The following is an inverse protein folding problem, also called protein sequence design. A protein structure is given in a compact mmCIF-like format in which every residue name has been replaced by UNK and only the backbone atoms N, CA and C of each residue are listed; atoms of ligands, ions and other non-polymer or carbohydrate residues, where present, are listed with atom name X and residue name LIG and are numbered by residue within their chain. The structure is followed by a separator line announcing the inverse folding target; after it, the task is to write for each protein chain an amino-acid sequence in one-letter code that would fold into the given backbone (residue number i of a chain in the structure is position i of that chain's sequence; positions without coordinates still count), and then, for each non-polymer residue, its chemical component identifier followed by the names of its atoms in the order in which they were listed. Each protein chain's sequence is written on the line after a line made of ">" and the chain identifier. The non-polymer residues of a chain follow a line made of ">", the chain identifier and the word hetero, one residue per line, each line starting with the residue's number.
data_IF_451592585269
#
_entry.id   IF_451592585269
#
_cell.length_a   1.000
_cell.length_b   1.000
_cell.length_c   1.000
_cell.angle_alpha   90.00
_cell.angle_beta   90.00
_cell.angle_gamma   90.00
#
_symmetry.space_group_name_H-M   'P 1'
#
loop_
_entity.id
_entity.type
_entity.pdbx_description
1 polymer ?
#
# COMPACT_ATOMS: atom_id res chain seq x y z
N UNK A 1 16.94 -6.14 -3.89
CA UNK A 1 17.78 -4.63 -3.96
C UNK A 1 17.97 -3.65 -3.11
N UNK A 2 16.63 -3.04 -3.60
CA UNK A 2 15.69 -2.14 -3.02
C UNK A 2 15.33 -2.03 -1.28
N UNK A 3 15.12 -3.32 -0.68
CA UNK A 3 14.71 -3.37 0.31
C UNK A 3 16.16 -3.36 0.78
N UNK A 4 17.21 -3.99 0.33
CA UNK A 4 18.42 -4.55 1.00
C UNK A 4 18.80 -3.22 1.03
N UNK A 5 18.79 -2.11 0.53
CA UNK A 5 19.56 -0.77 0.72
C UNK A 5 18.77 0.28 1.32
N UNK A 6 17.60 -0.09 1.92
CA UNK A 6 16.62 0.78 2.25
C UNK A 6 16.52 1.12 3.97
N UNK A 7 16.69 2.04 4.37
CA UNK A 7 16.85 2.36 6.14
C UNK A 7 15.50 1.56 6.69
N UNK A 8 14.37 1.70 5.71
CA UNK A 8 13.35 1.43 6.43
C UNK A 8 12.64 0.39 5.65
N UNK A 9 11.98 -0.52 5.81
CA UNK A 9 11.22 -1.76 5.07
C UNK A 9 9.68 -1.39 5.79
N UNK A 10 8.76 -1.17 4.96
CA UNK A 10 7.37 -1.27 5.39
C UNK A 10 6.66 -2.41 4.66
N UNK A 11 5.83 -3.23 5.64
CA UNK A 11 5.49 -4.40 4.45
C UNK A 11 3.75 -3.96 3.97
N UNK A 12 3.37 -4.04 2.71
CA UNK A 12 2.22 -3.86 2.44
C UNK A 12 1.17 -5.17 1.86
N UNK A 13 0.13 -4.86 1.69
CA UNK A 13 -0.77 -6.07 1.27
C UNK A 13 -0.71 -5.91 -0.43
N UNK A 14 -0.49 -7.27 -1.01
CA UNK A 14 -0.09 -7.02 -2.03
C UNK A 14 -1.65 -6.29 -2.96
N UNK A 15 -2.11 -5.74 -3.50
CA UNK A 15 -3.11 -5.66 -4.56
C UNK A 15 -3.94 -6.75 -5.31
N UNK A 16 -4.89 -6.84 -5.65
CA UNK A 16 -5.45 -8.05 -6.11
C UNK A 16 -5.61 -9.30 -5.96
N UNK A 17 -4.73 -9.52 -4.86
CA UNK A 17 -4.69 -10.58 -4.11
C UNK A 17 -4.76 -10.79 -2.59
N UNK A 18 -4.20 -9.64 -1.83
CA UNK A 18 -4.81 -9.92 -0.19
C UNK A 18 -5.50 -8.69 0.02
N UNK A 19 -5.43 -7.41 -0.87
CA UNK A 19 -6.34 -6.34 -0.89
C UNK A 19 -6.72 -5.74 -2.12
N UNK A 20 -7.98 -5.11 -2.55
CA UNK A 20 -8.88 -4.52 -3.42
C UNK A 20 -7.53 -3.40 -4.18
N UNK A 21 -8.51 -2.97 -5.50
CA UNK A 21 -7.21 -1.90 -5.98
C UNK A 21 -8.03 -1.67 -7.53
N UNK A 22 -7.32 -0.58 -8.01
CA UNK A 22 -7.55 -0.12 -9.69
C UNK A 22 -6.34 0.04 -10.18
N UNK A 23 -6.19 -0.98 -11.25
CA UNK A 23 -5.17 -0.65 -12.22
C UNK A 23 -5.27 0.11 -13.32
N UNK A 24 -4.49 0.57 -14.25
CA UNK A 24 -4.80 0.88 -15.49
C UNK A 24 -3.84 0.33 -16.74
N UNK A 25 -4.84 -0.35 -16.82
CA UNK A 25 -4.30 -1.28 -18.47
C UNK A 25 -3.62 -0.41 -19.87
N UNK A 26 -2.82 -0.77 -20.37
CA UNK A 26 -1.62 -0.02 -21.56
C UNK A 26 -3.07 0.77 -22.41
N UNK A 27 -4.25 0.14 -22.20
CA UNK A 27 -5.00 1.06 -22.88
C UNK A 27 -5.80 2.18 -22.79
N UNK A 28 -5.71 2.39 -21.22
CA UNK A 28 -6.12 3.28 -20.61
C UNK A 28 -7.30 2.60 -19.86
N UNK A 29 -8.01 1.85 -20.12
CA UNK A 29 -8.76 1.00 -19.28
C UNK A 29 -8.92 0.88 -17.81
N UNK A 30 -9.56 1.16 -16.62
CA UNK A 30 -9.50 0.99 -15.65
C UNK A 30 -9.86 -0.61 -15.61
N UNK A 31 -8.74 -1.33 -14.21
CA UNK A 31 -9.23 -3.04 -14.09
C UNK A 31 -9.71 -2.81 -12.70
N UNK A 32 -10.66 -3.11 -11.86
CA UNK A 32 -11.05 -3.56 -10.83
C UNK A 32 -9.93 -4.68 -10.28
N UNK A 33 -9.37 -4.74 -9.43
CA UNK A 33 -8.48 -6.03 -8.84
C UNK A 33 -9.75 -6.21 -7.16
N UNK A 34 -9.51 -7.49 -7.31
CA UNK A 34 -10.09 -8.06 -6.26
C UNK A 34 -9.19 -8.62 -5.00
N UNK A 35 -9.74 -8.97 -4.02
CA UNK A 35 -9.01 -9.54 -3.52
C UNK A 35 -9.52 -11.15 -3.22
N UNK A 36 -8.50 -11.76 -3.28
CA UNK A 36 -8.96 -13.25 -3.47
C UNK A 36 -8.33 -13.97 -1.84
N UNK A 37 -7.00 -13.73 -0.91
CA UNK A 37 -6.99 -14.35 0.42
C UNK A 37 -6.70 -13.25 1.03
N UNK A 38 -6.73 -13.39 2.39
CA UNK A 38 -6.13 -12.65 3.89
C UNK A 38 -4.81 -12.17 3.70
N UNK A 39 -4.30 -10.80 4.02
CA UNK A 39 -3.17 -10.80 4.06
C UNK A 39 -2.56 -11.21 5.05
N UNK A 40 -0.92 -11.14 5.09
CA UNK A 40 -0.45 -11.60 6.53
C UNK A 40 -0.69 -10.54 7.58
N UNK A 41 -0.57 -11.47 9.01
CA UNK A 41 -1.20 -10.59 10.27
C UNK A 41 -0.22 -9.21 10.57
N UNK A 42 -1.12 -8.11 10.53
CA UNK A 42 -0.12 -7.17 10.93
C UNK A 42 -0.20 -6.27 9.30
N UNK A 43 0.11 -7.04 8.35
CA UNK A 43 0.12 -6.17 7.19
C UNK A 43 -0.93 -6.03 6.37
N UNK A 44 -1.56 -4.23 5.97
CA UNK A 44 -1.87 -3.77 5.22
C UNK A 44 -1.60 -3.05 4.23
N UNK A 45 -2.80 -2.69 3.30
CA UNK A 45 -2.91 -2.10 2.07
C UNK A 45 -1.92 -0.61 1.76
N UNK A 46 -1.04 -0.20 0.88
CA UNK A 46 -0.29 0.93 0.59
C UNK A 46 -0.78 1.86 1.07
N UNK A 47 -2.45 2.12 0.67
CA UNK A 47 -3.54 3.12 0.60
C UNK A 47 -3.54 3.68 2.27
N UNK A 48 -3.49 2.96 3.17
CA UNK A 48 -3.75 2.92 4.56
C UNK A 48 -2.47 3.18 5.18
N UNK A 49 -0.98 2.76 4.77
CA UNK A 49 0.12 2.98 5.08
C UNK A 49 0.41 4.75 4.86
N UNK A 50 0.18 4.72 4.02
CA UNK A 50 0.27 6.16 2.91
C UNK A 50 -0.57 6.84 4.07
N UNK A 51 -1.97 7.28 4.37
CA UNK A 51 -2.69 7.78 5.35
C UNK A 51 -2.24 8.00 6.41
N UNK A 52 -1.36 6.60 6.94
CA UNK A 52 -1.08 7.05 8.37
C UNK A 52 0.32 7.61 8.10
N UNK A 53 1.11 7.27 7.44
CA UNK A 53 2.29 8.63 7.39
C UNK A 53 1.79 10.17 7.47
N UNK A 54 1.12 10.22 6.36
CA UNK A 54 0.18 11.56 6.61
C UNK A 54 -0.18 12.55 7.79
N UNK A 55 -0.93 11.16 8.39
CA UNK A 55 -1.46 11.70 9.53
C UNK A 55 -0.26 12.32 10.68
N UNK A 56 0.87 11.00 10.71
CA UNK A 56 1.85 11.00 12.03
C UNK A 56 2.97 12.59 11.04
N UNK A 57 3.20 12.47 9.78
CA UNK A 57 4.16 13.86 9.32
C UNK A 57 3.23 15.14 9.93
N UNK A 58 1.53 15.31 10.24
CA UNK A 58 1.19 16.36 9.95
C UNK A 58 1.27 16.67 11.56
N UNK A 59 1.49 15.49 12.56
CA UNK A 59 1.36 15.52 14.13
C UNK A 59 2.73 16.10 14.50
N UNK A 60 3.47 15.93 13.58
CA UNK A 60 5.36 16.45 13.52
C UNK A 60 5.17 17.63 13.34
N UNK A 61 4.79 18.04 12.04
CA UNK A 61 4.95 19.53 11.25
C UNK A 61 3.93 20.52 12.46
N UNK A 62 2.80 20.44 12.93
CA UNK A 62 2.14 21.06 13.75
C UNK A 62 2.72 21.52 15.49
N UNK A 63 3.93 20.89 15.55
CA UNK A 63 4.59 20.63 16.80
C UNK A 63 5.76 21.94 16.76
#
# INVERSE_FOLDING_TARGET
>A
MTSQVAEVNIPAAIAGIECDGAATRMDGLPLYLRKVIEPPDGVIPDRDILRMMIKSLEKVIKK
#
